data_IF_172090452524
#
_entry.id   IF_172090452524
#
_cell.length_a   1.000
_cell.length_b   1.000
_cell.length_c   1.000
_cell.angle_alpha   90.00
_cell.angle_beta   90.00
_cell.angle_gamma   90.00
#
_symmetry.space_group_name_H-M   'P 1'
#
loop_
_entity.id
_entity.type
_entity.pdbx_description
1 polymer ?
#
# COMPACT_ATOMS: atom_id res chain seq x y z
N UNK A 1 -14.19 9.34 16.97
CA UNK A 1 -13.51 8.98 15.65
C UNK A 1 -12.84 7.71 15.41
N UNK A 2 -13.12 6.88 14.32
CA UNK A 2 -12.99 5.46 13.93
C UNK A 2 -11.92 5.28 13.32
N UNK A 3 -11.49 4.32 13.20
CA UNK A 3 -9.92 3.99 12.61
C UNK A 3 -10.27 4.54 10.88
N UNK A 4 -11.29 4.19 10.12
CA UNK A 4 -11.44 4.73 9.30
C UNK A 4 -11.86 5.73 8.94
N UNK A 5 -11.96 6.45 9.64
CA UNK A 5 -12.29 8.02 9.14
C UNK A 5 -10.57 8.34 9.43
N UNK A 6 -9.71 8.13 10.35
CA UNK A 6 -8.66 8.82 10.43
C UNK A 6 -7.96 8.61 8.78
N UNK A 7 -8.01 7.12 8.20
CA UNK A 7 -7.47 6.89 6.91
C UNK A 7 -8.00 7.71 5.94
N UNK A 8 -9.30 7.91 5.89
CA UNK A 8 -10.41 8.92 4.78
C UNK A 8 -9.81 10.80 4.97
N UNK A 9 -9.77 10.77 5.93
CA UNK A 9 -8.74 11.98 6.62
C UNK A 9 -7.50 12.06 6.06
N UNK A 10 -6.41 11.46 6.14
CA UNK A 10 -5.58 11.13 5.83
C UNK A 10 -5.24 11.34 4.21
N UNK A 11 -6.08 10.62 3.24
CA UNK A 11 -6.56 10.29 2.11
C UNK A 11 -6.43 11.82 1.36
N UNK A 12 -7.45 12.30 2.23
CA UNK A 12 -8.18 13.42 1.41
C UNK A 12 -7.12 14.96 1.99
N UNK A 13 -6.56 15.14 3.34
CA UNK A 13 -5.15 15.72 3.26
C UNK A 13 -4.23 16.07 2.44
N UNK A 14 -3.77 14.62 1.48
CA UNK A 14 -2.98 14.51 0.93
C UNK A 14 -2.99 14.75 -0.68
N UNK A 15 -4.57 14.46 -0.99
CA UNK A 15 -5.26 15.13 -2.01
C UNK A 15 -5.50 16.48 -2.07
N UNK A 16 -5.85 17.25 -1.24
CA UNK A 16 -6.31 18.71 -1.08
C UNK A 16 -5.39 19.22 -1.46
N UNK A 17 -3.72 18.98 -1.17
CA UNK A 17 -2.87 19.96 -2.11
C UNK A 17 -2.51 19.78 -3.44
N UNK A 18 -2.63 20.76 -4.09
CA UNK A 18 -2.47 20.49 -5.52
C UNK A 18 -0.89 19.89 -5.95
N UNK A 19 0.14 20.22 -5.90
CA UNK A 19 1.08 19.24 -6.07
C UNK A 19 1.18 17.25 -6.02
N UNK A 20 0.42 17.34 -4.88
CA UNK A 20 0.55 15.84 -3.99
C UNK A 20 -0.79 15.13 -4.92
N UNK A 21 -1.86 16.22 -5.38
CA UNK A 21 -2.58 15.57 -6.25
C UNK A 21 -2.68 15.15 -7.39
N UNK A 22 -1.40 16.28 -7.92
CA UNK A 22 -0.95 15.85 -9.60
C UNK A 22 -0.20 14.37 -9.41
N UNK A 23 0.35 14.10 -8.17
CA UNK A 23 1.52 12.89 -8.15
C UNK A 23 0.97 11.59 -7.71
N UNK A 24 0.19 11.70 -6.43
CA UNK A 24 -0.12 10.55 -5.45
C UNK A 24 -1.57 9.88 -6.59
N UNK A 25 -1.52 8.63 -6.02
CA UNK A 25 -2.63 7.56 -6.54
C UNK A 25 -2.53 6.67 -5.69
N UNK A 26 -3.65 6.71 -4.82
CA UNK A 26 -3.84 5.47 -3.86
C UNK A 26 -4.07 4.08 -4.48
N UNK A 27 -3.40 3.42 -3.93
CA UNK A 27 -3.47 2.01 -4.40
C UNK A 27 -3.76 0.68 -3.10
N UNK A 28 -3.18 -0.22 -2.74
CA UNK A 28 -3.15 -1.44 -2.02
C UNK A 28 -4.50 -1.65 -1.48
N UNK A 29 -4.18 -2.28 -0.50
CA UNK A 29 -5.33 -2.85 0.52
C UNK A 29 -6.57 -1.59 0.48
N UNK A 30 -6.23 -0.80 0.71
CA UNK A 30 -7.11 0.81 1.30
C UNK A 30 -7.78 1.02 0.29
N UNK A 31 -7.05 0.74 -1.08
CA UNK A 31 -7.56 1.10 -2.00
C UNK A 31 -9.04 -0.15 -2.25
N UNK A 32 -8.61 -1.05 -2.26
CA UNK A 32 -9.38 -2.29 -2.38
C UNK A 32 -11.07 -1.98 -1.37
N UNK A 33 -10.78 -1.56 -0.03
CA UNK A 33 -11.41 -1.08 0.94
C UNK A 33 -12.61 0.39 0.95
N UNK A 34 -11.69 1.11 0.83
CA UNK A 34 -12.43 2.68 1.30
C UNK A 34 -12.86 2.50 -0.11
N UNK A 35 -12.37 2.40 -0.93
CA UNK A 35 -12.68 3.01 -2.92
C UNK A 35 -14.02 1.77 -3.31
N UNK A 36 -13.05 0.47 -3.27
CA UNK A 36 -13.72 -0.36 -4.53
C UNK A 36 -14.63 -1.09 -3.32
N UNK A 37 -14.51 -1.14 -2.03
CA UNK A 37 -15.50 -1.63 -1.30
C UNK A 37 -15.46 -3.36 -1.49
N UNK A 38 -14.28 -4.02 -1.50
CA UNK A 38 -14.22 -5.59 -2.34
C UNK A 38 -13.86 -6.61 -1.04
N UNK A 39 -13.29 -5.76 0.05
CA UNK A 39 -12.90 -6.54 0.91
C UNK A 39 -13.47 -5.90 2.38
N UNK A 40 -13.59 -6.61 3.06
CA UNK A 40 -13.46 -6.00 5.08
C UNK A 40 -12.48 -6.05 5.82
N UNK A 41 -11.25 -6.27 5.02
CA UNK A 41 -10.20 -6.09 5.53
C UNK A 41 -9.61 -4.98 5.20
N UNK A 42 -9.15 -4.63 6.78
CA UNK A 42 -8.40 -3.21 6.71
C UNK A 42 -6.65 -2.80 6.75
N UNK A 43 -6.76 -2.08 5.82
CA UNK A 43 -5.12 -1.95 6.15
C UNK A 43 -4.32 -1.01 6.75
N UNK A 44 -3.50 -1.15 7.48
CA UNK A 44 -3.35 -0.46 8.58
C UNK A 44 -2.58 0.91 7.99
N UNK A 45 -1.32 0.41 7.36
CA UNK A 45 -0.67 1.54 6.36
C UNK A 45 -1.18 1.87 5.26
N UNK A 46 -1.50 2.97 4.63
CA UNK A 46 -1.69 3.66 3.50
C UNK A 46 -0.80 3.60 2.34
N UNK A 47 -1.18 3.36 1.16
CA UNK A 47 0.40 3.45 0.70
C UNK A 47 -0.51 3.95 -0.94
N UNK A 48 0.54 4.96 -1.61
CA UNK A 48 0.36 5.32 -2.43
C UNK A 48 1.62 5.04 -3.45
N UNK A 49 1.82 5.83 -4.91
CA UNK A 49 2.39 5.16 -5.85
C UNK A 49 2.54 6.82 -6.65
N UNK A 50 3.49 7.40 -6.89
CA UNK A 50 3.95 8.16 -8.00
C UNK A 50 4.80 7.81 -9.14
N UNK A 51 4.68 8.32 -10.27
CA UNK A 51 5.11 7.73 -11.77
C UNK A 51 6.58 8.07 -11.14
N UNK A 52 6.97 9.72 -10.80
CA UNK A 52 8.26 9.85 -10.43
C UNK A 52 8.83 9.70 -9.37
N UNK A 53 9.75 10.92 -8.90
CA UNK A 53 9.68 11.68 -7.64
C UNK A 53 9.43 12.88 -7.07
N UNK A 54 9.72 13.23 -5.81
CA UNK A 54 9.22 14.32 -5.23
C UNK A 54 9.89 15.10 -5.33
N UNK A 55 10.00 16.33 -6.40
CA UNK A 55 11.16 17.31 -6.25
C UNK A 55 12.20 17.88 -5.38
N UNK A 56 11.82 18.44 -4.92
CA UNK A 56 12.35 19.21 -3.57
C UNK A 56 11.59 18.82 -2.51
N UNK A 57 12.63 17.67 -1.66
CA UNK A 57 12.08 17.11 -0.51
C UNK A 57 11.63 17.82 0.78
N UNK A 58 12.32 18.85 1.21
CA UNK A 58 11.83 19.90 1.96
C UNK A 58 10.74 20.41 1.61
N UNK A 59 10.50 20.82 0.62
CA UNK A 59 9.31 21.32 0.39
C UNK A 59 7.94 20.85 0.32
N UNK A 60 8.32 19.46 -0.54
CA UNK A 60 7.14 18.22 0.01
C UNK A 60 6.80 18.07 0.95
N UNK A 61 8.05 17.49 2.13
CA UNK A 61 7.46 17.18 3.82
C UNK A 61 6.55 18.33 4.25
N UNK A 62 7.06 19.49 4.00
CA UNK A 62 6.48 20.63 4.63
C UNK A 62 5.29 20.49 4.02
N UNK A 63 4.58 20.36 2.57
CA UNK A 63 3.44 20.26 2.22
C UNK A 63 2.71 19.44 2.75
N UNK A 64 2.91 17.88 3.02
CA UNK A 64 2.47 16.74 3.50
C UNK A 64 2.49 16.96 5.10
N UNK A 65 2.99 17.60 5.86
CA UNK A 65 2.71 17.72 7.13
C UNK A 65 2.01 19.07 7.31
N UNK A 66 1.69 19.77 6.28
CA UNK A 66 0.76 21.31 6.45
C UNK A 66 -0.58 20.53 6.15
N UNK A 67 -0.94 19.42 4.89
CA UNK A 67 -2.09 19.39 4.38
C UNK A 67 -2.78 18.34 5.36
N UNK A 68 -1.90 17.37 6.24
CA UNK A 68 -2.11 16.53 7.24
C UNK A 68 -2.85 17.57 8.50
N UNK A 69 -2.00 18.16 9.03
CA UNK A 69 -1.86 18.76 10.35
C UNK A 69 -3.40 19.89 10.01
N UNK A 70 -3.65 20.81 8.70
CA UNK A 70 -4.90 21.71 8.78
C UNK A 70 -6.09 20.46 8.62
N UNK A 71 -5.92 19.02 7.76
CA UNK A 71 -7.00 18.41 7.74
C UNK A 71 -7.40 18.14 9.31
N UNK A 72 -6.49 17.65 10.56
CA UNK A 72 -6.77 17.12 11.68
C UNK A 72 -6.97 18.35 12.39
N UNK A 73 -6.28 19.16 12.50
CA UNK A 73 -7.12 20.25 12.99
C UNK A 73 -8.66 20.48 13.36
N UNK A 74 -9.09 20.58 11.76
CA UNK A 74 -10.38 21.05 11.56
C UNK A 74 -11.20 19.88 11.85
N UNK A 75 -10.53 18.80 12.01
CA UNK A 75 -11.43 17.60 12.65
C UNK A 75 -11.32 17.30 13.97
N UNK A 76 -10.60 18.26 15.04
CA UNK A 76 -10.42 18.10 16.24
C UNK A 76 -9.50 17.38 16.98
N UNK A 77 -8.62 17.68 16.12
CA UNK A 77 -6.90 16.57 16.77
C UNK A 77 -6.19 17.37 16.30
N UNK A 78 -5.02 16.96 16.85
CA UNK A 78 -3.67 17.41 17.11
C UNK A 78 -2.66 16.04 16.71
N UNK A 79 -1.86 16.49 15.36
CA UNK A 79 -1.28 15.72 14.91
C UNK A 79 0.78 16.25 15.30
N UNK A 80 0.93 14.74 15.64
CA UNK A 80 2.18 15.30 16.71
C UNK A 80 3.48 14.45 16.13
N UNK A 81 4.76 13.78 16.86
CA UNK A 81 5.62 13.27 16.23
C UNK A 81 6.18 12.72 15.21
N UNK A 82 6.00 14.03 13.86
CA UNK A 82 6.19 13.68 12.51
C UNK A 82 7.50 13.12 12.30
N UNK A 83 7.68 11.67 11.70
CA UNK A 83 8.56 11.66 11.19
C UNK A 83 8.36 11.46 9.24
N UNK A 84 9.43 11.90 8.64
CA UNK A 84 9.70 11.68 7.34
C UNK A 84 11.05 11.34 6.65
N UNK A 85 10.75 9.97 5.97
CA UNK A 85 12.06 8.84 6.25
C UNK A 85 12.30 8.52 4.74
N UNK A 86 13.19 8.35 4.01
CA UNK A 86 13.45 7.33 3.17
C UNK A 86 13.81 6.34 3.18
N UNK A 87 12.78 5.29 2.22
CA UNK A 87 13.24 3.80 2.65
C UNK A 87 13.46 3.85 1.30
N UNK A 88 14.60 2.41 0.76
CA UNK A 88 15.26 2.10 2.30
C UNK A 88 16.40 3.44 2.79
N UNK A 89 16.57 3.64 3.64
CA UNK A 89 17.60 4.62 4.09
C UNK A 89 18.98 4.90 3.22
N UNK A 90 19.52 3.37 3.15
CA UNK A 90 20.61 3.52 2.14
C UNK A 90 20.23 2.76 0.94
N UNK A 91 20.35 2.57 -0.58
CA UNK A 91 20.08 1.86 -1.29
C UNK A 91 21.40 0.39 -0.92
N UNK A 92 21.24 -0.77 -1.31
CA UNK A 92 21.79 -1.50 -1.98
C UNK A 92 22.88 -1.60 -2.98
N UNK A 93 23.89 -2.08 -3.15
CA UNK A 93 24.66 -2.63 -4.24
C UNK A 93 24.10 -2.55 -5.64
N UNK A 94 22.97 -3.25 -5.53
CA UNK A 94 22.52 -3.88 -6.70
C UNK A 94 20.88 -3.35 -6.61
N UNK A 95 20.41 -2.10 -6.02
CA UNK A 95 19.48 -1.70 -6.13
C UNK A 95 19.76 -0.30 -7.05
N UNK A 96 18.98 -0.11 -7.91
CA UNK A 96 18.94 1.12 -9.01
C UNK A 96 18.63 2.31 -8.00
N UNK A 97 18.66 3.36 -8.63
CA UNK A 97 18.65 4.66 -7.99
C UNK A 97 16.89 5.41 -7.67
N UNK A 98 16.19 4.22 -8.61
CA UNK A 98 14.93 4.44 -8.50
C UNK A 98 14.20 3.62 -8.12
N UNK A 99 15.02 2.78 -6.70
CA UNK A 99 14.28 2.06 -5.56
C UNK A 99 13.93 2.74 -4.65
N UNK A 100 12.55 2.43 -3.95
CA UNK A 100 12.00 2.85 -2.74
C UNK A 100 10.82 3.96 -2.84
N UNK A 101 11.54 4.55 -1.92
CA UNK A 101 10.01 5.63 -1.93
C UNK A 101 10.50 6.37 -0.69
N UNK A 102 9.35 7.02 0.06
CA UNK A 102 9.34 7.83 1.77
C UNK A 102 8.37 7.12 2.57
N UNK A 103 8.05 7.32 3.64
CA UNK A 103 7.54 6.52 4.86
C UNK A 103 7.18 8.25 5.74
N UNK A 104 6.25 8.42 5.58
CA UNK A 104 5.56 9.64 6.19
C UNK A 104 5.04 8.73 7.39
N UNK A 105 5.06 9.39 9.14
CA UNK A 105 4.31 8.59 10.20
C UNK A 105 4.19 9.94 11.10
N UNK A 106 3.10 9.73 12.05
CA UNK A 106 2.79 10.36 12.75
C UNK A 106 1.80 9.84 14.12
N UNK A 107 1.98 10.47 15.14
CA UNK A 107 0.39 10.39 16.06
C UNK A 107 -0.69 11.62 16.03
N UNK A 108 -1.71 10.99 16.77
CA UNK A 108 -2.49 12.14 17.05
C UNK A 108 -3.30 11.93 18.16
N UNK A 109 -3.70 13.14 18.70
CA UNK A 109 -4.34 13.12 19.90
C UNK A 109 -5.46 14.08 19.47
N UNK A 110 -6.60 13.67 20.61
CA UNK A 110 -7.84 14.92 20.55
C UNK A 110 -7.45 16.08 21.41
N UNK A 111 -7.39 17.31 20.56
CA UNK A 111 -7.42 18.88 20.91
C UNK A 111 -7.85 18.81 22.44
N UNK A 112 -8.28 18.74 22.62
CA UNK A 112 -8.95 19.01 24.28
C UNK A 112 -8.47 18.53 25.26
N UNK A 113 -7.81 17.06 24.73
CA UNK A 113 -6.89 16.23 25.57
C UNK A 113 -5.70 16.52 25.52
N UNK A 114 -5.13 17.03 24.48
CA UNK A 114 -3.37 17.66 23.92
C UNK A 114 -3.70 18.90 25.10
N UNK A 115 -4.79 19.89 25.50
CA UNK A 115 -4.73 21.01 26.27
C UNK A 115 -4.51 20.84 27.60
N UNK A 116 -5.56 19.57 28.52
CA UNK A 116 -5.62 19.41 29.99
C UNK A 116 -4.00 18.51 29.75
N UNK A 117 -3.66 18.48 28.98
CA UNK A 117 -2.35 17.74 29.13
C UNK A 117 -0.67 18.90 29.36
N UNK A 118 -1.10 19.89 28.89
CA UNK A 118 -0.13 21.32 28.59
C UNK A 118 0.74 20.71 28.92
N UNK A 119 1.34 20.57 27.73
CA UNK A 119 2.72 20.10 26.72
C UNK A 119 3.27 18.88 27.59
N UNK A 120 2.91 18.45 28.32
CA UNK A 120 3.99 16.99 28.79
C UNK A 120 3.80 16.21 27.64
N UNK A 121 4.47 16.26 27.14
CA UNK A 121 4.83 15.14 25.76
C UNK A 121 5.06 13.66 26.05
N UNK A 122 5.51 13.20 27.31
CA UNK A 122 5.42 11.69 27.52
C UNK A 122 3.80 11.21 28.13
N UNK A 123 2.80 12.18 28.45
CA UNK A 123 1.71 12.14 28.62
C UNK A 123 1.32 12.16 27.70
N UNK A 124 1.20 13.06 26.37
CA UNK A 124 0.49 12.96 25.26
C UNK A 124 0.53 12.26 24.48
N UNK A 125 2.21 11.35 24.46
CA UNK A 125 2.47 9.85 24.20
C UNK A 125 1.62 9.12 24.04
N UNK A 126 1.56 8.89 25.91
CA UNK A 126 0.74 7.29 25.62
C UNK A 126 -0.87 7.91 26.07
N UNK A 127 -1.36 8.76 25.71
CA UNK A 127 -2.98 9.28 25.73
C UNK A 127 -3.49 9.00 24.48
N UNK A 128 -2.05 9.71 23.25
CA UNK A 128 -2.61 9.03 21.62
C UNK A 128 -3.29 7.92 21.08
N UNK A 129 -3.83 8.65 20.41
CA UNK A 129 -4.55 7.36 19.51
C UNK A 129 -4.73 6.10 18.97
N UNK A 130 -5.18 5.04 19.22
CA UNK A 130 -4.70 4.02 19.53
C UNK A 130 -4.95 3.32 17.99
N UNK A 131 -4.09 2.41 17.25
CA UNK A 131 -4.42 1.78 15.98
C UNK A 131 -4.99 -0.02 16.35
N UNK A 132 -5.90 0.03 16.46
CA UNK A 132 -6.73 -1.62 16.02
C UNK A 132 -5.93 -2.12 17.50
N UNK A 133 -5.80 -3.38 17.79
CA UNK A 133 -5.72 -4.01 19.14
C UNK A 133 -4.70 -4.09 19.24
N UNK A 134 -3.54 -3.48 18.93
CA UNK A 134 -2.00 -4.12 19.16
C UNK A 134 -1.14 -3.01 19.79
N UNK A 135 -2.12 -2.18 20.22
CA UNK A 135 -1.59 -0.44 20.80
C UNK A 135 -0.86 0.34 20.30
N UNK A 136 -0.65 0.08 18.86
CA UNK A 136 -0.11 0.64 17.77
C UNK A 136 -0.31 1.86 17.98
N UNK A 137 0.17 3.10 17.89
CA UNK A 137 0.03 4.85 18.15
C UNK A 137 0.46 5.70 16.44
N UNK A 138 1.43 4.83 15.94
CA UNK A 138 1.73 5.70 15.08
C UNK A 138 1.24 4.98 13.75
N UNK A 139 0.45 5.82 12.74
CA UNK A 139 -0.18 6.29 11.95
C UNK A 139 1.15 6.15 10.62
N UNK A 140 1.21 5.76 9.45
CA UNK A 140 1.97 5.47 8.39
C UNK A 140 1.78 5.51 6.79
N UNK A 141 2.26 6.42 6.50
CA UNK A 141 1.79 6.56 4.88
C UNK A 141 3.21 5.96 4.10
N UNK A 142 3.15 5.33 3.28
CA UNK A 142 4.40 4.81 2.39
C UNK A 142 3.94 5.25 0.87
N UNK A 143 4.86 6.16 0.54
CA UNK A 143 5.00 6.52 -0.68
C UNK A 143 5.66 6.28 -1.70
N UNK A 144 5.34 5.34 -2.73
CA UNK A 144 6.27 4.50 -3.34
C UNK A 144 6.42 5.18 -5.01
N UNK A 145 8.01 5.78 -5.53
CA UNK A 145 8.26 6.25 -6.07
C UNK A 145 8.39 5.26 -7.58
N UNK A 146 8.72 5.82 -8.96
CA UNK A 146 9.04 5.66 -10.16
C UNK A 146 8.02 3.54 -10.18
N UNK A 147 6.98 4.06 -9.98
CA UNK A 147 5.61 3.17 -10.53
C UNK A 147 5.29 3.55 -11.73
N UNK A 148 4.13 2.39 -12.34
CA UNK A 148 3.73 2.62 -13.63
C UNK A 148 2.43 3.38 -13.22
N UNK A 149 1.90 4.22 -13.45
CA UNK A 149 0.02 5.19 -13.08
C UNK A 149 -0.28 5.56 -14.09
N UNK A 150 -0.03 5.15 -15.13
CA UNK A 150 -0.77 5.94 -16.14
C UNK A 150 -2.46 5.45 -16.38
N UNK A 151 -2.78 4.15 -16.15
CA UNK A 151 -4.01 3.77 -16.10
C UNK A 151 -5.11 4.09 -14.67
N UNK A 152 -4.37 5.11 -13.55
CA UNK A 152 -5.05 5.23 -12.84
C UNK A 152 -6.34 6.08 -13.17
N UNK A 153 -7.53 5.81 -12.36
CA UNK A 153 -8.46 6.46 -12.51
C UNK A 153 -8.88 7.40 -11.36
N UNK A 154 -9.80 8.66 -11.94
CA UNK A 154 -10.06 9.39 -10.71
C UNK A 154 -11.65 9.36 -10.09
N UNK A 155 -11.58 9.52 -8.45
CA UNK A 155 -12.79 8.66 -8.23
C UNK A 155 -13.21 10.16 -7.23
N UNK A 156 -14.32 9.46 -6.14
CA UNK A 156 -14.76 10.66 -4.88
C UNK A 156 -14.73 9.95 -3.76
N UNK A 157 -13.71 10.66 -2.84
CA UNK A 157 -13.89 10.12 -1.43
C UNK A 157 -14.10 11.12 -0.88
N UNK A 158 -15.54 10.54 0.07
CA UNK A 158 -16.13 12.01 0.68
C UNK A 158 -15.85 13.89 0.23
N UNK A 159 -16.34 13.79 -0.83
CA UNK A 159 -16.68 14.77 -1.93
C UNK A 159 -15.27 14.70 -2.52
N UNK A 160 -13.82 14.55 -1.88
CA UNK A 160 -12.71 14.89 -2.51
C UNK A 160 -12.43 14.03 -3.67
N UNK A 161 -11.90 14.76 -5.09
CA UNK A 161 -11.46 14.30 -6.56
C UNK A 161 -10.11 13.48 -5.36
N UNK A 162 -9.81 12.16 -5.96
CA UNK A 162 -8.68 11.25 -5.66
C UNK A 162 -8.35 10.59 -6.76
N UNK A 163 -6.72 10.27 -7.32
CA UNK A 163 -6.55 9.20 -8.68
C UNK A 163 -6.52 7.90 -7.15
N UNK A 164 -6.70 6.87 -7.98
CA UNK A 164 -6.86 5.61 -7.22
C UNK A 164 -6.24 4.37 -8.55
N UNK A 165 -5.00 3.72 -8.33
CA UNK A 165 -5.41 2.23 -8.91
C UNK A 165 -6.80 1.75 -9.61
N UNK A 166 -6.60 1.32 -10.88
CA UNK A 166 -7.70 -0.03 -10.83
C UNK A 166 -7.52 -1.59 -10.26
N UNK A 167 -8.77 -2.16 -10.27
CA UNK A 167 -8.49 -3.14 -9.88
C UNK A 167 -7.47 -4.40 -10.26
N UNK A 168 -7.21 -3.92 -12.21
CA UNK A 168 -6.22 -4.55 -12.85
C UNK A 168 -5.19 -4.63 -12.20
N UNK A 169 -4.50 -3.02 -12.35
CA UNK A 169 -3.38 -2.12 -11.60
C UNK A 169 -2.84 -2.93 -10.27
N UNK A 170 -3.94 -3.11 -9.01
CA UNK A 170 -3.87 -3.46 -7.84
C UNK A 170 -3.52 -5.57 -8.20
N UNK A 171 -4.31 -5.78 -9.15
CA UNK A 171 -3.92 -7.32 -9.37
C UNK A 171 -2.46 -7.64 -10.12
N UNK A 172 -2.51 -6.80 -10.97
CA UNK A 172 -0.83 -6.80 -11.65
C UNK A 172 0.64 -6.51 -10.73
N UNK A 173 0.55 -5.56 -9.65
CA UNK A 173 1.18 -4.88 -8.79
C UNK A 173 1.41 -6.32 -7.55
N UNK A 174 0.05 -7.17 -6.98
CA UNK A 174 0.33 -7.70 -6.06
C UNK A 174 1.03 -8.90 -6.58
N UNK A 175 0.59 -9.45 -8.32
CA UNK A 175 1.06 -10.22 -8.59
C UNK A 175 3.07 -10.03 -8.83
N UNK A 176 3.57 -9.09 -8.91
CA UNK A 176 4.84 -8.25 -9.41
C UNK A 176 5.26 -8.58 -7.55
N UNK A 177 4.46 -8.25 -6.84
CA UNK A 177 5.07 -7.97 -5.03
C UNK A 177 5.30 -9.67 -4.58
N UNK A 178 4.34 -10.53 -5.04
CA UNK A 178 5.21 -11.97 -4.64
C UNK A 178 6.47 -12.39 -5.71
N UNK A 179 6.48 -11.95 -7.05
CA UNK A 179 7.54 -12.34 -7.97
C UNK A 179 9.00 -11.96 -7.30
N UNK A 180 8.84 -10.39 -6.07
CA UNK A 180 10.00 -9.74 -5.57
C UNK A 180 10.02 -10.33 -4.49
N UNK A 181 9.53 -11.49 -3.45
CA UNK A 181 10.06 -12.09 -3.31
C UNK A 181 11.02 -13.18 -3.14
N UNK A 182 11.55 -13.87 -4.30
CA UNK A 182 12.28 -14.48 -4.56
C UNK A 182 13.64 -14.62 -4.88
N UNK A 183 14.28 -15.03 -4.44
CA UNK A 183 15.99 -14.74 -4.55
C UNK A 183 16.52 -14.42 -5.76
N UNK A 184 15.73 -14.78 -6.53
CA UNK A 184 16.45 -14.27 -8.14
C UNK A 184 16.34 -13.04 -7.91
N UNK A 185 15.10 -12.39 -7.83
CA UNK A 185 15.07 -11.11 -7.77
C UNK A 185 16.58 -10.14 -6.90
N UNK A 186 17.58 -9.97 -7.87
CA UNK A 186 18.46 -9.59 -7.46
C UNK A 186 18.73 -8.36 -6.44
N UNK A 187 17.83 -7.08 -6.84
CA UNK A 187 17.56 -5.93 -5.32
C UNK A 187 17.21 -6.46 -4.23
N UNK A 188 16.46 -7.42 -3.99
CA UNK A 188 16.41 -8.05 -2.40
C UNK A 188 18.25 -8.39 -2.07
N UNK A 189 18.08 -7.74 -0.50
CA UNK A 189 19.49 -8.16 -0.17
C UNK A 189 19.38 -9.48 1.27
N UNK A 190 18.13 -9.50 1.47
CA UNK A 190 17.47 -10.56 2.28
C UNK A 190 16.50 -11.36 1.92
N UNK A 191 16.04 -12.41 2.68
CA UNK A 191 14.98 -13.34 1.80
C UNK A 191 13.65 -12.38 2.30
N UNK A 192 12.71 -12.41 1.19
CA UNK A 192 11.75 -12.10 0.97
C UNK A 192 10.96 -12.22 2.18
N UNK A 193 9.54 -11.54 2.31
CA UNK A 193 8.65 -11.83 3.32
C UNK A 193 7.45 -12.66 3.13
N UNK A 194 6.84 -13.67 3.92
CA UNK A 194 5.74 -13.95 3.18
C UNK A 194 4.55 -13.43 2.48
N UNK A 195 3.52 -13.29 1.57
CA UNK A 195 2.53 -12.51 1.15
C UNK A 195 1.34 -13.20 0.97
N UNK A 196 0.62 -14.37 1.69
CA UNK A 196 -0.21 -15.13 1.59
C UNK A 196 -1.62 -13.97 1.36
N UNK A 197 -1.45 -12.65 2.07
CA UNK A 197 -2.27 -11.70 1.42
C UNK A 197 -3.20 -11.50 0.37
N UNK A 198 -1.65 -11.42 -0.46
CA UNK A 198 -1.62 -10.80 -1.71
C UNK A 198 -2.26 -12.02 -2.88
N UNK A 199 -1.98 -13.41 -2.41
CA UNK A 199 -3.00 -14.48 -3.06
C UNK A 199 -4.64 -14.31 -2.83
N UNK A 200 -4.83 -14.18 -1.31
CA UNK A 200 -5.77 -13.72 -1.22
C UNK A 200 -6.90 -12.20 -2.20
N UNK A 201 -6.27 -11.16 -2.26
CA UNK A 201 -6.23 -9.83 -2.67
C UNK A 201 -6.72 -10.17 -4.17
N UNK A 202 -5.80 -10.88 -4.59
CA UNK A 202 -5.77 -11.15 -6.16
C UNK A 202 -6.96 -12.23 -6.57
N UNK A 203 -7.64 -12.82 -6.00
CA UNK A 203 -8.86 -13.85 -5.72
C UNK A 203 -9.81 -13.43 -5.26
N UNK A 204 -9.84 -12.34 -4.48
CA UNK A 204 -10.64 -11.34 -4.74
C UNK A 204 -11.00 -10.48 -5.62
N UNK A 205 -10.13 -9.91 -6.15
CA UNK A 205 -9.99 -9.04 -7.54
C UNK A 205 -10.50 -9.76 -8.78
N UNK A 206 -10.01 -11.09 -9.16
CA UNK A 206 -10.94 -11.45 -9.83
C UNK A 206 -12.12 -12.18 -9.85
N UNK A 207 -12.49 -12.40 -8.92
CA UNK A 207 -13.93 -13.36 -8.45
C UNK A 207 -15.02 -12.12 -8.41
N UNK A 208 -14.77 -10.75 -7.75
CA UNK A 208 -15.14 -9.86 -7.01
C UNK A 208 -15.81 -8.49 -8.31
N UNK A 209 -14.20 -8.49 -8.66
CA UNK A 209 -14.13 -7.54 -9.41
C UNK A 209 -14.20 -7.79 -11.18
N UNK A 210 -13.93 -9.24 -11.54
CA UNK A 210 -13.89 -9.78 -12.71
C UNK A 210 -12.47 -9.80 -13.40
N UNK A 211 -11.70 -9.75 -12.59
CA UNK A 211 -9.92 -9.03 -13.12
C UNK A 211 -9.11 -10.10 -14.04
N UNK A 212 -9.21 -10.11 -14.92
CA UNK A 212 -8.51 -11.13 -15.81
C UNK A 212 -7.53 -10.60 -16.41
N UNK A 213 -5.65 -10.56 -15.89
CA UNK A 213 -4.85 -10.16 -16.51
C UNK A 213 -4.56 -10.21 -17.86
N UNK A 214 -5.17 -11.44 -18.46
CA UNK A 214 -5.09 -11.70 -19.42
C UNK A 214 -5.64 -10.74 -20.65
N UNK A 215 -6.15 -10.49 -20.46
CA UNK A 215 -6.96 -9.17 -21.34
C UNK A 215 -5.96 -7.91 -21.55
N UNK A 216 -5.15 -7.75 -20.52
CA UNK A 216 -4.42 -6.52 -20.80
C UNK A 216 -2.63 -6.88 -20.10
N UNK A 217 -2.05 -7.65 -21.02
CA UNK A 217 -0.62 -8.27 -20.95
C UNK A 217 0.08 -7.20 -20.38
N UNK A 218 -0.31 -6.00 -21.33
CA UNK A 218 1.02 -4.49 -21.44
C UNK A 218 1.08 -3.91 -20.19
N UNK A 219 -0.65 -3.97 -19.59
CA UNK A 219 -0.30 -3.62 -17.81
C UNK A 219 0.60 -4.57 -16.97
N UNK A 220 0.86 -6.10 -17.46
CA UNK A 220 1.83 -6.52 -16.40
C UNK A 220 2.87 -6.29 -17.19
N UNK A 221 3.29 -6.34 -18.00
CA UNK A 221 4.49 -6.05 -18.38
C UNK A 221 5.43 -4.61 -18.19
N UNK A 222 4.75 -3.17 -18.36
CA UNK A 222 4.79 -1.96 -17.71
C UNK A 222 4.51 -2.42 -16.25
N UNK A 223 4.07 -3.06 -15.38
CA UNK A 223 4.06 -2.91 -13.82
C UNK A 223 5.09 -3.67 -13.42
N UNK A 224 5.69 -4.93 -14.04
CA UNK A 224 6.99 -5.55 -13.61
C UNK A 224 8.24 -4.74 -14.41
N UNK A 225 7.94 -4.09 -15.33
CA UNK A 225 9.06 -3.43 -15.95
C UNK A 225 9.66 -1.86 -14.80
N UNK A 226 8.70 -1.13 -14.35
CA UNK A 226 8.76 -0.35 -13.62
C UNK A 226 9.67 -0.38 -12.24
N UNK A 227 9.53 -1.57 -12.12
CA UNK A 227 10.91 -2.53 -10.81
C UNK A 227 11.86 -3.42 -11.25
N UNK A 228 11.94 -3.46 -12.46
CA UNK A 228 13.17 -4.13 -13.14
C UNK A 228 12.77 -5.98 -12.47
N UNK A 229 11.45 -5.97 -12.69
CA UNK A 229 11.14 -7.93 -12.08
C UNK A 229 10.74 -8.07 -13.48
N UNK A 230 11.86 -9.41 -13.41
CA UNK A 230 11.87 -10.58 -14.62
C UNK A 230 10.74 -11.24 -14.57
N UNK A 231 9.87 -10.96 -16.20
CA UNK A 231 8.54 -11.29 -16.08
C UNK A 231 8.54 -13.58 -16.49
N UNK A 232 9.96 -13.94 -16.17
CA UNK A 232 10.09 -15.60 -15.99
C UNK A 232 10.18 -15.92 -15.22
N UNK A 233 9.66 -14.96 -13.83
CA UNK A 233 9.98 -15.09 -12.32
C UNK A 233 8.08 -15.51 -11.93
N UNK A 234 7.28 -15.51 -13.14
CA UNK A 234 5.92 -15.56 -13.11
C UNK A 234 6.11 -17.37 -13.20
N UNK A 235 6.66 -17.96 -13.95
CA UNK A 235 7.22 -19.48 -13.87
C UNK A 235 7.08 -20.21 -13.06
N UNK A 236 7.93 -19.23 -11.76
CA UNK A 236 8.56 -19.88 -10.79
C UNK A 236 7.37 -19.93 -9.51
N UNK A 237 6.51 -19.20 -9.49
CA UNK A 237 5.32 -19.35 -8.04
C UNK A 237 5.08 -20.54 -7.67
N UNK A 238 4.76 -21.30 -8.31
CA UNK A 238 4.53 -22.69 -8.13
C UNK A 238 5.35 -23.12 -7.04
N UNK A 239 6.75 -22.73 -6.96
CA UNK A 239 7.84 -23.19 -6.09
C UNK A 239 7.65 -22.82 -4.85
N UNK A 240 6.95 -21.42 -4.49
CA UNK A 240 7.20 -20.82 -3.06
C UNK A 240 5.64 -21.12 -2.59
N UNK A 241 4.86 -21.94 -2.82
CA UNK A 241 4.23 -22.49 -1.75
C UNK A 241 4.16 -22.06 0.00
N UNK A 242 4.91 -22.77 0.15
CA UNK A 242 5.45 -23.33 1.29
C UNK A 242 6.07 -21.94 2.00
N UNK A 243 6.83 -21.19 1.26
CA UNK A 243 7.53 -19.65 1.64
C UNK A 243 6.29 -18.79 2.38
N UNK A 244 5.07 -19.31 1.47
CA UNK A 244 4.05 -17.60 1.61
C UNK A 244 3.07 -18.54 2.85
N UNK A 245 2.86 -19.76 2.67
CA UNK A 245 2.21 -20.69 3.89
C UNK A 245 2.01 -19.72 5.09
N UNK A 246 3.41 -19.65 5.77
CA UNK A 246 3.59 -18.94 7.20
C UNK A 246 2.89 -17.85 7.42
N UNK A 247 2.20 -17.00 6.66
CA UNK A 247 1.48 -15.50 6.82
C UNK A 247 0.14 -15.65 7.14
N UNK A 248 -0.45 -17.15 6.39
CA UNK A 248 -1.98 -17.42 6.24
C UNK A 248 -2.89 -16.98 7.37
N UNK A 249 -2.24 -17.65 8.37
CA UNK A 249 -2.83 -17.47 9.51
C UNK A 249 -3.50 -16.13 10.24
N UNK A 250 -2.39 -15.23 9.68
CA UNK A 250 -2.88 -13.04 9.42
C UNK A 250 -4.00 -12.80 9.18
N UNK A 251 -3.72 -13.38 8.00
CA UNK A 251 -4.84 -12.87 6.54
C UNK A 251 -6.03 -13.75 7.20
N UNK A 252 -6.18 -14.91 7.80
CA UNK A 252 -7.90 -15.57 8.20
C UNK A 252 -7.89 -14.73 9.31
N UNK A 253 -7.30 -14.40 10.48
CA UNK A 253 -7.41 -13.05 11.29
C UNK A 253 -8.21 -11.92 11.41
N UNK A 254 -8.12 -11.36 9.95
CA UNK A 254 -7.98 -10.18 9.29
C UNK A 254 -9.42 -10.07 8.60
N UNK A 255 -10.24 -11.37 8.27
CA UNK A 255 -11.45 -11.16 7.52
C UNK A 255 -11.86 -12.04 8.36
N UNK A 256 -13.69 -10.97 8.53
CA UNK A 256 -14.66 -11.60 9.60
C UNK A 256 -15.45 -12.42 9.33
N UNK A 257 -14.90 -13.37 8.07
CA UNK A 257 -15.89 -14.83 8.10
C UNK A 257 -14.93 -15.64 8.13
N UNK A 258 -15.45 -17.11 7.93
CA UNK A 258 -14.46 -18.28 7.30
C UNK A 258 -13.96 -18.22 6.26
N UNK A 259 -12.76 -18.52 6.14
CA UNK A 259 -11.60 -18.15 4.48
C UNK A 259 -11.45 -20.07 4.29
N UNK A 260 -11.04 -20.27 2.87
CA UNK A 260 -10.43 -21.67 3.05
C UNK A 260 -9.19 -21.53 3.17
N UNK A 261 -8.50 -22.85 2.81
CA UNK A 261 -7.21 -23.12 3.24
C UNK A 261 -6.40 -22.37 1.93
N UNK A 262 -5.13 -21.97 2.42
CA UNK A 262 -4.37 -21.32 1.63
C UNK A 262 -3.67 -21.51 0.44
N UNK A 263 -3.96 -23.32 0.65
CA UNK A 263 -3.68 -24.02 -1.24
C UNK A 263 -4.78 -23.37 -1.69
N UNK A 264 -5.98 -23.35 -1.46
CA UNK A 264 -7.10 -22.84 -2.58
C UNK A 264 -6.54 -21.68 -3.13
N UNK A 265 -6.39 -20.82 -2.76
CA UNK A 265 -5.90 -19.32 -3.52
C UNK A 265 -4.72 -19.33 -3.40
N UNK A 266 -3.86 -20.31 -3.37
CA UNK A 266 -2.37 -20.53 -4.07
C UNK A 266 -2.67 -20.82 -5.17
N UNK A 267 -3.24 -21.76 -5.43
CA UNK A 267 -3.79 -23.08 -6.78
C UNK A 267 -4.54 -22.11 -7.71
N UNK A 268 -5.69 -21.28 -7.16
CA UNK A 268 -6.64 -20.29 -8.01
C UNK A 268 -5.56 -19.25 -8.44
N UNK A 269 -4.91 -18.54 -8.24
CA UNK A 269 -3.26 -17.71 -8.23
C UNK A 269 -2.07 -17.92 -9.50
N UNK A 270 -2.12 -19.39 -9.34
CA UNK A 270 -1.34 -20.72 -10.56
C UNK A 270 -2.05 -20.48 -11.67
N UNK A 271 -3.50 -20.63 -11.09
CA UNK A 271 -4.40 -21.03 -12.84
C UNK A 271 -4.54 -19.48 -13.26
N UNK A 272 -4.77 -18.27 -12.45
CA UNK A 272 -4.40 -16.97 -13.76
C UNK A 272 -2.95 -16.53 -14.01
N UNK A 273 -1.89 -17.12 -13.29
CA UNK A 273 -0.51 -17.16 -13.57
C UNK A 273 -0.20 -18.01 -14.95
N UNK A 274 -1.00 -18.88 -15.18
CA UNK A 274 -1.06 -19.91 -16.16
C UNK A 274 -1.56 -19.31 -17.29
N UNK A 275 -2.45 -18.17 -17.57
CA UNK A 275 -2.87 -17.31 -18.41
C UNK A 275 -2.21 -15.93 -19.41
N UNK A 276 -1.09 -16.20 -18.37
CA UNK A 276 0.29 -15.20 -18.92
C UNK A 276 1.42 -16.12 -19.22
N UNK A 277 0.95 -16.98 -19.88
CA UNK A 277 2.15 -17.99 -20.23
C UNK A 277 2.97 -17.15 -21.41
N UNK A 278 2.84 -16.80 -21.87
CA UNK A 278 3.16 -16.08 -23.43
C UNK A 278 3.95 -14.52 -22.71
N UNK A 279 4.32 -14.29 -21.56
CA UNK A 279 5.07 -13.07 -21.22
C UNK A 279 6.40 -14.11 -20.44
N UNK A 280 6.52 -15.56 -20.38
CA UNK A 280 8.01 -15.89 -20.21
C UNK A 280 8.23 -16.74 -21.33
N UNK A 281 7.72 -17.44 -22.16
CA UNK A 281 7.97 -18.39 -22.42
C UNK A 281 9.07 -17.79 -24.34
N UNK A 282 8.57 -16.98 -24.18
CA UNK A 282 9.66 -15.98 -25.61
C UNK A 282 11.38 -15.84 -24.71
#
# INVERSE_FOLDING_TARGET
MDFDQIRKLTIVALFSDDELFERLVLKGGNALNLVYRLTARSSFDLDFSMEGDLAELPNAQDRIFRALRDRFDAAGFVLFDEKFEIKPKALGEHQPPTWGGYQVSFKLIERKRFEELGGKIEDIRRQSFVIGSGQRRVFTVDLSKYEYTAPKVSTKLDHYTIYVYTPEMISAEKLRAICQQMPEYSPMRHPGSPRARDFFDIYVLATAAGVDLSTDIDLVRHVFAAKNVPLNLLAKVRDYREFHRPDWPSVAASVGHPLEEFDFYFDFVLGEVAKLEALWVE
#
